data_IF_069671567521
#
_entry.id   IF_069671567521
#
_cell.length_a   1.000
_cell.length_b   1.000
_cell.length_c   1.000
_cell.angle_alpha   90.00
_cell.angle_beta   90.00
_cell.angle_gamma   90.00
#
_symmetry.space_group_name_H-M   'P 1'
#
loop_
_entity.id
_entity.type
_entity.pdbx_description
1 polymer ?
#
# COMPACT_ATOMS: atom_id res chain seq x y z
N UNK A 1 24.31 12.16 -19.87
CA UNK A 1 23.26 12.71 -19.15
C UNK A 1 22.93 12.00 -18.26
N UNK A 2 23.04 12.49 -16.30
CA UNK A 2 23.52 12.12 -15.61
C UNK A 2 21.74 11.70 -15.05
N UNK A 3 21.72 10.02 -14.74
CA UNK A 3 20.72 9.16 -14.59
C UNK A 3 19.64 10.68 -13.65
N UNK A 4 18.48 10.41 -13.96
CA UNK A 4 17.45 10.79 -13.19
C UNK A 4 17.42 10.41 -11.80
N UNK A 5 17.11 11.73 -10.67
CA UNK A 5 16.67 10.87 -9.22
C UNK A 5 15.27 10.36 -9.22
N UNK A 6 15.23 9.04 -9.02
CA UNK A 6 14.18 8.91 -9.04
C UNK A 6 13.29 8.47 -8.00
N UNK A 7 13.83 8.91 -6.96
CA UNK A 7 13.47 9.25 -5.05
C UNK A 7 13.13 10.73 -5.32
N UNK A 8 13.33 11.59 -5.56
CA UNK A 8 13.29 12.61 -5.81
C UNK A 8 11.49 12.55 -7.41
N UNK A 9 11.59 11.91 -7.85
CA UNK A 9 10.57 11.94 -8.79
C UNK A 9 9.13 11.21 -7.97
N UNK A 10 9.46 10.42 -7.06
CA UNK A 10 8.69 9.39 -6.98
C UNK A 10 7.93 10.23 -5.85
N UNK A 11 9.09 10.94 -5.04
CA UNK A 11 8.45 11.97 -3.47
C UNK A 11 7.61 13.22 -4.53
N UNK A 12 7.45 13.93 -5.63
CA UNK A 12 7.24 14.49 -6.09
C UNK A 12 5.52 13.76 -6.83
N UNK A 13 5.67 12.69 -7.40
CA UNK A 13 4.58 12.41 -7.59
C UNK A 13 3.94 12.23 -6.38
N UNK A 14 4.03 11.70 -5.30
CA UNK A 14 3.55 11.43 -3.85
C UNK A 14 3.12 12.23 -3.17
N UNK A 15 3.77 13.59 -3.74
CA UNK A 15 2.94 14.73 -3.05
C UNK A 15 1.75 15.71 -3.87
N UNK A 16 1.88 15.25 -4.71
CA UNK A 16 0.23 15.31 -6.15
C UNK A 16 -0.69 14.88 -5.51
N UNK A 17 -0.52 13.34 -5.31
CA UNK A 17 -1.70 12.51 -4.80
C UNK A 17 -2.41 12.48 -3.35
N UNK A 18 -0.98 12.99 -2.85
CA UNK A 18 -1.29 12.63 -1.36
C UNK A 18 -1.73 14.11 0.11
N UNK A 19 -0.61 15.24 -1.13
CA UNK A 19 -0.62 16.61 -0.34
C UNK A 19 -1.22 17.27 -1.34
N UNK A 20 -0.71 17.91 -2.48
CA UNK A 20 -1.97 18.73 -3.16
C UNK A 20 -2.99 18.21 -3.92
N UNK A 21 -3.20 17.19 -3.67
CA UNK A 21 -4.37 16.04 -4.26
C UNK A 21 -5.26 16.83 -5.74
N UNK A 22 -4.09 16.89 -6.44
CA UNK A 22 -4.05 17.68 -7.66
C UNK A 22 -4.02 16.53 -8.83
N UNK A 23 -4.64 15.54 -9.55
CA UNK A 23 -5.21 14.52 -9.89
C UNK A 23 -4.11 14.89 -11.89
N UNK A 24 -4.68 16.50 -12.06
CA UNK A 24 -3.94 16.63 -13.43
C UNK A 24 -2.32 16.77 -13.27
N UNK A 25 -1.68 17.41 -12.07
CA UNK A 25 -0.23 17.42 -11.76
C UNK A 25 0.16 15.92 -11.80
N UNK A 26 -0.39 15.54 -10.61
CA UNK A 26 -0.16 13.68 -10.84
C UNK A 26 -0.18 13.05 -12.51
N UNK A 27 -0.88 13.15 -13.45
CA UNK A 27 -0.54 12.79 -14.42
C UNK A 27 0.17 12.86 -15.32
N UNK A 28 0.37 14.80 -14.61
CA UNK A 28 1.74 15.24 -15.72
C UNK A 28 3.48 14.58 -15.11
N UNK A 29 3.23 14.17 -14.46
CA UNK A 29 4.20 13.21 -13.50
C UNK A 29 4.39 12.10 -14.38
N UNK A 30 3.70 11.44 -15.50
CA UNK A 30 4.00 10.04 -15.79
C UNK A 30 3.73 9.92 -17.05
N UNK A 31 4.34 8.71 -17.75
CA UNK A 31 4.74 8.56 -19.37
C UNK A 31 3.11 8.55 -19.76
N UNK A 32 3.02 8.94 -21.04
CA UNK A 32 1.70 8.91 -21.88
C UNK A 32 0.54 7.27 -21.71
N UNK A 33 1.33 6.37 -21.70
CA UNK A 33 0.89 5.08 -21.33
C UNK A 33 1.12 4.54 -20.06
N UNK A 34 0.65 5.25 -18.97
CA UNK A 34 0.98 5.20 -17.96
C UNK A 34 -0.03 3.55 -17.40
N UNK A 35 0.40 2.85 -15.80
CA UNK A 35 -0.53 2.24 -15.50
C UNK A 35 -0.23 2.14 -13.78
N UNK A 36 -1.53 1.81 -13.12
CA UNK A 36 -1.63 1.76 -11.42
C UNK A 36 -2.33 0.23 -11.89
N UNK A 37 -2.04 -0.75 -10.46
CA UNK A 37 -2.56 -1.44 -10.36
C UNK A 37 -2.34 -2.25 -8.74
N UNK A 38 -3.21 -2.01 -7.88
CA UNK A 38 -3.44 -2.29 -6.58
C UNK A 38 -3.83 -4.03 -6.55
N UNK A 39 -3.15 -5.01 -6.25
CA UNK A 39 -2.78 -6.18 -6.76
C UNK A 39 -3.86 -7.05 -6.05
N UNK A 40 -4.07 -6.54 -4.57
CA UNK A 40 -5.20 -7.32 -3.65
C UNK A 40 -6.51 -6.96 -4.37
N UNK A 41 -6.80 -5.86 -4.51
CA UNK A 41 -8.30 -5.54 -5.30
C UNK A 41 -8.83 -5.56 -6.64
N UNK A 42 -7.54 -5.52 -7.86
CA UNK A 42 -7.35 -5.32 -8.86
C UNK A 42 -7.95 -3.69 -9.07
N UNK A 43 -7.61 -2.93 -8.31
CA UNK A 43 -8.52 -1.74 -8.63
C UNK A 43 -7.16 -0.30 -8.85
N UNK A 44 -7.41 0.18 -10.34
CA UNK A 44 -6.34 1.06 -10.66
C UNK A 44 -6.80 1.47 -12.83
N UNK A 45 -5.89 1.21 -13.63
CA UNK A 45 -6.47 1.72 -14.40
C UNK A 45 -5.24 1.58 -15.43
N UNK A 46 -5.32 1.55 -16.78
CA UNK A 46 -4.20 1.23 -17.47
C UNK A 46 -4.32 2.18 -19.03
N UNK A 47 -3.40 3.19 -19.82
CA UNK A 47 -3.36 4.24 -20.25
C UNK A 47 -3.43 5.49 -19.46
N UNK A 48 -3.83 6.40 -20.06
CA UNK A 48 -3.90 8.25 -19.39
C UNK A 48 -5.11 8.25 -19.05
N UNK A 49 -6.24 8.07 -19.90
CA UNK A 49 -7.95 7.99 -19.48
C UNK A 49 -8.49 7.38 -18.98
N UNK A 50 -8.23 5.48 -18.81
CA UNK A 50 -8.34 5.80 -17.41
C UNK A 50 -8.01 5.44 -16.08
N UNK A 51 -6.31 5.57 -16.11
CA UNK A 51 -5.61 6.02 -14.69
C UNK A 51 -6.01 7.19 -14.55
N UNK A 52 -6.57 8.44 -15.15
CA UNK A 52 -6.65 10.21 -15.20
C UNK A 52 -8.32 9.55 -14.07
N UNK A 53 -9.38 8.76 -14.72
CA UNK A 53 -10.39 8.59 -14.38
C UNK A 53 -10.53 7.81 -12.87
N UNK A 54 -9.20 6.50 -12.96
CA UNK A 54 -9.20 6.22 -11.58
C UNK A 54 -8.78 7.21 -10.44
N UNK A 55 -7.66 7.72 -10.62
CA UNK A 55 -7.30 8.65 -9.39
C UNK A 55 -8.46 9.61 -9.43
N UNK A 56 -9.16 10.24 -10.53
CA UNK A 56 -9.82 11.57 -9.83
C UNK A 56 -11.07 10.96 -8.77
N UNK A 57 -11.79 9.67 -9.25
CA UNK A 57 -12.92 9.08 -8.67
C UNK A 57 -12.54 8.40 -7.36
N UNK A 58 -11.74 7.45 -7.61
CA UNK A 58 -11.28 6.49 -6.73
C UNK A 58 -10.02 6.40 -5.72
N UNK A 59 -8.78 7.23 -5.95
CA UNK A 59 -7.53 7.49 -5.25
C UNK A 59 -7.37 8.90 -4.60
N UNK A 60 -7.14 9.47 -5.36
CA UNK A 60 -7.30 10.89 -5.17
C UNK A 60 -7.92 11.77 -4.55
N UNK A 61 -7.53 12.09 -3.07
CA UNK A 61 -8.22 13.37 -2.47
C UNK A 61 -9.87 12.51 -1.97
N UNK A 62 -10.00 11.23 -2.27
CA UNK A 62 -11.30 10.19 -2.07
C UNK A 62 -11.07 9.72 0.12
N UNK A 63 -9.34 9.31 -0.32
CA UNK A 63 -9.16 8.79 1.80
C UNK A 63 -9.55 9.39 2.26
N UNK A 64 -9.78 8.77 3.65
CA UNK A 64 -10.14 9.47 5.25
C UNK A 64 -9.05 10.83 5.51
N UNK A 65 -9.54 11.52 6.63
CA UNK A 65 -9.10 12.57 7.10
C UNK A 65 -7.82 12.26 7.76
N UNK A 66 -7.50 11.10 8.48
CA UNK A 66 -6.47 10.85 9.01
C UNK A 66 -5.64 9.75 8.65
N UNK A 67 -6.11 9.51 7.38
CA UNK A 67 -5.05 9.03 6.34
C UNK A 67 -3.44 9.53 6.49
N UNK A 68 -2.93 8.45 6.96
CA UNK A 68 -1.35 8.93 6.59
C UNK A 68 -0.16 7.56 6.19
N UNK A 69 0.89 7.92 6.24
CA UNK A 69 1.78 6.66 5.62
C UNK A 69 3.43 6.96 6.35
N UNK A 70 3.72 5.68 6.87
CA UNK A 70 4.97 6.08 7.52
C UNK A 70 5.61 5.05 6.78
N UNK A 71 6.97 5.56 6.15
CA UNK A 71 8.03 5.17 5.51
C UNK A 71 8.51 4.03 6.49
N UNK A 72 9.28 2.51 5.71
CA UNK A 72 9.98 1.55 6.46
C UNK A 72 11.28 1.48 5.99
N UNK A 73 11.06 0.93 4.93
CA UNK A 73 12.30 1.39 3.76
C UNK A 73 12.30 1.57 2.36
N UNK A 74 13.44 1.86 1.77
CA UNK A 74 13.19 2.47 -0.05
C UNK A 74 14.45 1.44 -0.40
N UNK A 75 14.55 1.15 -1.56
CA UNK A 75 15.32 0.62 -2.41
C UNK A 75 14.96 0.97 -4.14
N UNK A 76 16.06 1.64 -4.43
CA UNK A 76 16.45 1.96 -5.61
C UNK A 76 17.11 1.60 -6.45
N UNK A 77 16.62 1.19 -7.44
CA UNK A 77 17.23 0.16 -8.78
C UNK A 77 17.71 1.53 -9.75
N UNK A 78 18.56 0.84 -11.34
CA UNK A 78 18.43 1.52 -12.02
C UNK A 78 17.20 2.31 -12.78
N UNK A 79 16.15 2.15 -12.71
CA UNK A 79 14.75 2.61 -13.32
C UNK A 79 13.27 1.93 -12.19
N UNK A 80 13.47 1.67 -11.13
CA UNK A 80 12.48 1.00 -9.64
C UNK A 80 13.07 1.84 -9.00
N UNK A 81 11.72 1.91 -8.09
CA UNK A 81 11.41 2.33 -6.78
C UNK A 81 11.34 1.33 -6.23
N UNK A 82 11.39 0.54 -4.82
CA UNK A 82 10.77 -0.09 -3.99
C UNK A 82 10.53 0.45 -2.94
N UNK A 83 8.96 0.78 -2.44
CA UNK A 83 8.79 1.88 -1.56
C UNK A 83 8.18 0.78 -0.65
N UNK A 84 8.47 0.35 0.96
CA UNK A 84 8.05 0.30 1.99
C UNK A 84 7.39 0.37 2.92
N UNK A 85 5.95 0.21 2.96
CA UNK A 85 5.54 1.48 4.06
C UNK A 85 4.35 1.12 5.08
N UNK A 86 4.18 1.61 6.19
CA UNK A 86 2.63 1.40 7.06
C UNK A 86 1.44 2.30 6.19
N UNK A 87 0.39 2.11 6.00
CA UNK A 87 -0.48 2.67 5.83
C UNK A 87 -1.58 2.84 6.62
N UNK A 88 -2.02 4.15 7.85
CA UNK A 88 -3.17 3.93 8.47
C UNK A 88 -4.11 5.02 8.80
N UNK A 89 -5.24 4.40 8.76
CA UNK A 89 -6.04 5.40 8.73
C UNK A 89 -7.72 4.88 9.73
N UNK A 90 -8.54 5.48 9.69
CA UNK A 90 -10.28 5.25 10.38
C UNK A 90 -10.97 5.18 8.90
N UNK A 91 -11.63 4.02 8.56
CA UNK A 91 -12.71 3.45 8.17
C UNK A 91 -13.79 4.42 7.71
N UNK A 92 -13.97 5.69 7.99
CA UNK A 92 -15.38 6.91 8.01
C UNK A 92 -15.23 7.30 6.73
N UNK A 93 -14.53 7.14 5.54
CA UNK A 93 -15.22 7.12 4.00
C UNK A 93 -14.59 6.68 3.30
N UNK A 94 -15.72 5.96 1.92
CA UNK A 94 -14.76 4.81 1.02
C UNK A 94 -13.82 4.86 0.68
N UNK A 95 -13.04 3.67 1.04
CA UNK A 95 -11.74 3.55 0.10
C UNK A 95 -11.65 2.53 -1.16
N UNK A 96 -12.66 2.66 -2.15
CA UNK A 96 -13.06 1.81 -2.84
C UNK A 96 -11.73 1.29 -4.03
N UNK A 97 -10.24 1.65 -3.58
CA UNK A 97 -8.82 0.93 -4.36
C UNK A 97 -8.50 0.06 -3.28
N UNK A 98 -9.06 -0.44 -1.70
CA UNK A 98 -8.96 -1.07 -1.08
C UNK A 98 -9.96 -1.91 -0.30
N UNK A 99 -11.28 -1.10 -0.37
CA UNK A 99 -12.18 -1.83 0.19
C UNK A 99 -13.66 -1.84 -0.80
N UNK A 100 -13.16 -2.12 -1.78
CA UNK A 100 -14.22 -1.62 -3.18
C UNK A 100 -15.89 -2.47 -2.31
N UNK A 101 -16.70 -1.46 -2.61
CA UNK A 101 -18.51 -1.96 -2.30
C UNK A 101 -18.86 -2.10 -0.44
N UNK A 102 -17.68 -1.71 0.23
CA UNK A 102 -17.55 -1.73 1.65
C UNK A 102 -17.81 -0.60 2.09
N UNK A 103 -18.86 0.27 3.16
CA UNK A 103 -19.16 1.11 3.21
C UNK A 103 -18.49 1.66 4.79
N UNK A 104 -18.13 2.63 5.03
CA UNK A 104 -17.08 2.67 6.20
C UNK A 104 -17.61 2.15 8.05
N UNK A 105 -16.63 1.90 7.98
CA UNK A 105 -16.61 0.74 9.15
C UNK A 105 -16.37 1.18 10.74
N UNK A 106 -15.97 2.25 10.83
CA UNK A 106 -15.40 3.02 12.17
C UNK A 106 -14.64 2.55 12.36
N UNK A 107 -13.42 1.31 12.02
CA UNK A 107 -12.65 0.92 12.06
C UNK A 107 -11.02 1.31 11.71
N UNK A 108 -10.32 1.12 12.58
CA UNK A 108 -8.96 1.82 12.44
C UNK A 108 -8.29 0.74 11.74
N UNK A 109 -7.62 0.96 10.69
CA UNK A 109 -6.71 0.08 9.48
C UNK A 109 -5.27 0.53 10.07
N UNK A 110 -4.43 -0.65 9.94
CA UNK A 110 -3.35 -0.42 9.70
C UNK A 110 -2.29 -1.68 9.50
N UNK A 111 -1.43 -1.22 8.09
CA UNK A 111 -1.36 -2.47 6.64
C UNK A 111 -0.18 -1.75 6.50
N UNK A 112 1.09 -2.90 6.89
CA UNK A 112 2.47 -2.82 5.44
C UNK A 112 1.70 -3.09 3.92
N UNK A 113 2.73 -1.94 3.39
CA UNK A 113 2.22 -1.42 2.23
C UNK A 113 3.84 -1.80 1.12
N UNK A 114 3.82 -2.52 -0.04
CA UNK A 114 4.97 -2.59 -1.00
C UNK A 114 4.20 -1.81 -1.67
N UNK A 115 5.07 -0.72 -2.42
CA UNK A 115 4.78 0.28 -3.85
C UNK A 115 6.03 -0.32 -5.13
N UNK A 116 5.90 -0.71 -5.90
CA UNK A 116 6.64 -1.65 -7.14
C UNK A 116 6.81 0.00 -8.16
N UNK A 117 7.68 0.69 -8.10
CA UNK A 117 7.17 1.98 -9.01
C UNK A 117 8.28 1.88 -9.92
N UNK A 118 8.37 1.60 -11.11
CA UNK A 118 8.96 1.61 -12.59
C UNK A 118 8.54 3.37 -13.35
N UNK A 119 9.83 3.79 -13.61
CA UNK A 119 10.17 4.79 -14.19
C UNK A 119 10.63 4.34 -15.76
N UNK A 120 10.60 5.54 -16.99
CA UNK A 120 11.26 5.46 -17.87
C UNK A 120 11.29 6.95 -18.08
N UNK A 121 12.87 7.11 -18.22
CA UNK A 121 13.63 8.20 -17.84
C UNK A 121 13.08 9.28 -17.04
N UNK A 122 12.65 10.26 -16.65
CA UNK A 122 11.75 11.36 -15.53
C UNK A 122 10.36 10.69 -15.50
N UNK A 123 9.83 9.89 -15.96
CA UNK A 123 8.67 9.97 -15.85
C UNK A 123 7.96 8.64 -15.39
N UNK A 124 6.96 8.19 -14.26
CA UNK A 124 6.37 7.11 -14.19
C UNK A 124 5.57 6.34 -15.20
N UNK A 125 6.22 5.48 -14.70
CA UNK A 125 5.67 4.41 -16.20
C UNK A 125 4.41 3.54 -15.41
N UNK A 126 4.52 3.08 -14.42
CA UNK A 126 3.66 1.77 -13.84
C UNK A 126 3.92 1.89 -11.77
N UNK A 127 2.70 1.27 -11.28
CA UNK A 127 2.80 1.02 -9.88
C UNK A 127 2.23 -0.01 -10.14
N UNK A 128 2.70 -0.93 -9.01
CA UNK A 128 2.03 -2.26 -8.29
C UNK A 128 2.27 -2.19 -7.01
N UNK A 129 0.83 -1.98 -6.52
CA UNK A 129 1.17 -1.64 -5.06
C UNK A 129 0.09 -3.04 -4.00
N UNK A 130 1.34 -3.73 -3.21
CA UNK A 130 0.55 -5.19 -2.66
C UNK A 130 0.39 -4.69 -0.95
N UNK A 131 -0.27 -5.32 -0.82
CA UNK A 131 -0.78 -5.78 0.33
C UNK A 131 -1.36 -7.15 0.90
N UNK A 132 -1.47 -7.50 2.61
CA UNK A 132 -2.55 -8.24 2.96
C UNK A 132 -3.59 -8.27 2.72
N UNK A 133 -4.64 -8.50 1.79
CA UNK A 133 -6.35 -7.98 2.12
C UNK A 133 -6.32 -8.95 3.22
N UNK A 134 -6.31 -10.07 3.38
CA UNK A 134 -7.15 -10.77 4.68
C UNK A 134 -7.01 -9.88 5.97
N UNK A 135 -5.52 -9.14 6.31
CA UNK A 135 -5.27 -8.68 7.38
C UNK A 135 -6.27 -7.27 7.37
N UNK A 136 -6.50 -6.61 6.44
CA UNK A 136 -7.20 -5.20 6.27
C UNK A 136 -8.93 -5.67 6.50
N UNK A 137 -9.29 -6.94 5.88
CA UNK A 137 -10.68 -7.32 6.57
C UNK A 137 -10.94 -7.76 7.68
N UNK A 138 -9.33 -8.43 8.26
CA UNK A 138 -9.97 -8.78 9.80
C UNK A 138 -10.03 -7.50 10.65
N UNK A 139 -9.07 -6.61 10.25
CA UNK A 139 -9.43 -5.34 11.34
C UNK A 139 -10.40 -4.39 10.67
N UNK A 140 -11.17 -4.20 9.62
CA UNK A 140 -12.65 -3.89 9.15
C UNK A 140 -13.92 -4.98 10.06
N UNK A 141 -13.34 -5.82 10.44
CA UNK A 141 -14.31 -7.31 10.97
C UNK A 141 -14.99 -7.97 9.93
N UNK A 142 -14.94 -8.28 8.86
CA UNK A 142 -15.69 -8.71 7.71
C UNK A 142 -14.85 -10.23 7.50
N UNK A 143 -13.64 -10.08 8.40
CA UNK A 143 -13.45 -12.13 8.40
C UNK A 143 -12.70 -11.60 9.84
N UNK A 144 -13.03 -13.22 10.93
CA UNK A 144 -12.14 -13.38 11.93
C UNK A 144 -11.18 -14.25 11.67
N UNK A 145 -10.17 -13.88 12.87
CA UNK A 145 -8.89 -14.96 12.85
C UNK A 145 -8.97 -15.97 13.18
N UNK A 146 -9.95 -16.48 13.67
CA UNK A 146 -10.59 -18.04 14.48
C UNK A 146 -9.89 -18.87 13.60
N UNK A 147 -10.71 -19.67 12.65
CA UNK A 147 -9.98 -20.85 11.63
C UNK A 147 -8.91 -20.39 10.83
N UNK A 148 -8.67 -19.38 10.38
CA UNK A 148 -7.90 -18.73 9.37
C UNK A 148 -6.36 -18.32 10.14
N UNK A 149 -5.46 -18.69 9.57
CA UNK A 149 -3.88 -18.13 9.56
C UNK A 149 -3.52 -16.76 9.18
N UNK A 150 -4.14 -15.94 9.77
CA UNK A 150 -4.58 -14.99 9.46
C UNK A 150 -4.51 -13.59 9.99
N UNK A 151 -3.23 -12.68 10.21
CA UNK A 151 -3.06 -11.43 11.17
C UNK A 151 -3.63 -10.34 10.73
N UNK A 152 -3.93 -9.27 11.71
CA UNK A 152 -4.93 -7.98 11.67
C UNK A 152 -3.42 -6.84 11.65
N UNK A 153 -4.20 -6.14 12.42
CA UNK A 153 -3.20 -4.59 12.86
C UNK A 153 -2.05 -5.29 13.51
N UNK A 154 -1.14 -6.80 14.08
CA UNK A 154 -0.21 -7.09 14.61
C UNK A 154 1.08 -7.10 13.78
N UNK A 155 0.28 -7.00 11.85
CA UNK A 155 1.08 -6.59 10.86
C UNK A 155 2.07 -6.15 10.54
N UNK A 156 2.08 -4.45 10.68
CA UNK A 156 2.24 -3.55 11.13
C UNK A 156 2.63 -3.17 12.33
N UNK A 157 2.54 -3.63 13.48
CA UNK A 157 3.64 -3.39 14.84
C UNK A 157 4.60 -4.09 14.40
N UNK A 158 4.92 -5.70 13.93
CA UNK A 158 5.53 -6.49 14.01
C UNK A 158 6.79 -5.52 13.00
N UNK A 159 6.03 -5.00 11.21
CA UNK A 159 7.76 -4.43 10.77
C UNK A 159 7.98 -3.65 10.92
N UNK A 160 7.42 -2.30 11.89
CA UNK A 160 7.67 -1.65 12.81
C UNK A 160 8.80 -1.81 13.79
N UNK A 161 8.87 -2.71 14.71
CA UNK A 161 9.05 -3.31 16.00
C UNK A 161 9.30 -4.98 15.65
N UNK A 162 10.63 -5.28 15.65
CA UNK A 162 10.89 -6.69 15.24
C UNK A 162 10.94 -7.41 16.62
N UNK A 163 10.71 -6.53 17.96
CA UNK A 163 10.45 -7.11 19.41
C UNK A 163 9.29 -7.48 18.98
N UNK A 164 8.35 -7.26 18.55
CA UNK A 164 6.67 -8.04 18.76
C UNK A 164 6.98 -9.25 18.52
N UNK A 165 6.09 -9.94 19.58
CA UNK A 165 5.82 -11.84 19.43
C UNK A 165 6.68 -12.22 17.81
N UNK A 166 7.22 -12.68 17.43
CA UNK A 166 7.19 -13.80 16.46
C UNK A 166 6.05 -15.21 16.71
N UNK A 167 5.57 -15.79 15.54
CA UNK A 167 5.39 -17.21 15.83
C UNK A 167 4.00 -17.99 16.63
N UNK A 168 3.28 -16.61 16.91
CA UNK A 168 2.05 -16.47 18.36
C UNK A 168 1.58 -17.82 16.70
N UNK A 169 0.92 -17.18 15.32
CA UNK A 169 0.10 -17.95 14.59
C UNK A 169 0.73 -19.33 14.39
N UNK A 170 2.31 -19.52 15.09
CA UNK A 170 2.38 -20.94 14.42
C UNK A 170 2.60 -21.88 15.51
N UNK A 171 1.56 -21.43 16.93
CA UNK A 171 1.10 -22.14 18.45
C UNK A 171 2.07 -23.15 18.95
N UNK A 172 1.07 -24.44 18.98
CA UNK A 172 1.83 -25.86 19.10
C UNK A 172 2.63 -26.31 18.71
N UNK A 173 3.06 -25.89 17.04
CA UNK A 173 4.08 -26.43 16.17
C UNK A 173 5.40 -25.68 16.38
N UNK A 174 5.26 -24.47 16.84
CA UNK A 174 6.20 -23.90 17.22
C UNK A 174 6.85 -23.88 18.56
N UNK A 175 5.87 -24.57 19.54
CA UNK A 175 6.84 -24.97 20.79
C UNK A 175 7.02 -26.62 20.83
N UNK A 176 6.34 -27.24 19.96
CA UNK A 176 7.27 -28.54 19.65
C UNK A 176 8.42 -28.27 19.18
N UNK A 177 9.04 -27.54 18.72
CA UNK A 177 10.77 -27.47 18.50
C UNK A 177 11.26 -27.37 19.53
N UNK A 178 11.24 -26.81 20.89
CA UNK A 178 11.42 -26.30 21.97
C UNK A 178 12.35 -28.08 22.70
N UNK A 179 13.62 -27.13 22.81
CA UNK A 179 14.85 -28.42 22.94
C UNK A 179 15.65 -29.31 22.00
N UNK A 180 14.99 -29.17 20.62
CA UNK A 180 15.33 -29.31 19.34
C UNK A 180 16.56 -29.23 18.83
N UNK A 181 17.70 -29.70 18.54
CA UNK A 181 19.01 -29.09 18.28
C UNK A 181 18.49 -27.94 16.76
N UNK A 182 19.69 -26.67 17.00
CA UNK A 182 19.62 -25.64 16.29
C UNK A 182 20.93 -26.28 15.58
#
# INVERSE_FOLDING_TARGET
>A
MDSPDLVALWEAHCRCEFETRDVDATMATMVPDPYVNHIPTLAGGVGHAELKRFYKYHFVGVNPPDFRLTSISRTVGEDRVVDEFVVDFTHTAEVDWMLPGIPPTGRAVSIPMVAVVQFRGDKLAHEHIYWDQASVLVQIGRIGTGELPVAGAETARKVLDPAQPSNVLLGDTWRRSEGRPL
#
